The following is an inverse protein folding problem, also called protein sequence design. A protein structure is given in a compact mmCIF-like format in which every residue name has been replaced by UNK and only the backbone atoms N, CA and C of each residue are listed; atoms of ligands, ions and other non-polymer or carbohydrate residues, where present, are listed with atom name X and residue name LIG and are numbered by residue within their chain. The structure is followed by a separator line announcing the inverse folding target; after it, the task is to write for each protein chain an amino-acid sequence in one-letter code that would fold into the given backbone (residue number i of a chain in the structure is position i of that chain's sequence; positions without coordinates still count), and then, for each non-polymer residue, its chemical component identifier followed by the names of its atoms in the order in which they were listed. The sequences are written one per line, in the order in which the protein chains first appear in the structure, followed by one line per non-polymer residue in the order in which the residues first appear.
data_IF_120821129727
#
_entry.id   IF_120821129727
#
_cell.length_a   1.000
_cell.length_b   1.000
_cell.length_c   1.000
_cell.angle_alpha   90.00
_cell.angle_beta   90.00
_cell.angle_gamma   90.00
#
_symmetry.space_group_name_H-M   'P 1'
#
loop_
_entity.id
_entity.type
_entity.pdbx_description
1 polymer ?
#
# COMPACT_ATOMS: atom_id res chain seq x y z
N UNK A 1 -7.02 -17.74 0.02
CA UNK A 1 -8.01 -18.05 0.92
C UNK A 1 -9.39 -16.85 -0.10
N UNK A 2 -8.94 -15.63 -0.42
CA UNK A 2 -9.98 -15.39 -1.51
C UNK A 2 -10.54 -15.42 -2.68
N UNK A 3 -9.67 -16.40 -3.04
CA UNK A 3 -10.07 -16.41 -4.79
C UNK A 3 -11.13 -18.24 -4.58
N UNK A 4 -11.94 -17.83 -5.55
CA UNK A 4 -13.00 -18.85 -5.35
C UNK A 4 -11.84 -20.11 -6.24
N UNK A 5 -10.82 -20.35 -7.37
CA UNK A 5 -9.92 -20.27 -7.68
C UNK A 5 -9.25 -21.39 -7.06
N UNK A 6 -8.91 -21.15 -5.76
CA UNK A 6 -8.03 -21.79 -4.41
C UNK A 6 -8.88 -22.79 -3.61
N UNK A 7 -10.08 -22.60 -4.08
CA UNK A 7 -11.09 -23.84 -3.00
C UNK A 7 -10.77 -25.04 -3.40
N UNK A 8 -10.94 -25.46 -2.09
CA UNK A 8 -10.36 -26.92 -2.16
C UNK A 8 -8.83 -27.39 -2.02
N UNK A 9 -7.90 -26.32 -2.51
CA UNK A 9 -6.05 -26.76 -2.54
C UNK A 9 -5.73 -26.63 -1.16
N UNK A 10 -6.51 -26.53 -0.09
CA UNK A 10 -5.77 -26.38 1.23
C UNK A 10 -6.92 -26.62 2.36
N UNK A 11 -6.40 -26.85 3.49
CA UNK A 11 -7.55 -27.30 4.72
C UNK A 11 -6.96 -26.03 5.80
N UNK A 12 -5.98 -25.35 5.95
CA UNK A 12 -5.53 -24.43 6.77
C UNK A 12 -4.75 -23.28 6.17
N UNK A 13 -4.53 -22.31 6.74
CA UNK A 13 -3.41 -21.65 6.23
C UNK A 13 -2.98 -20.50 7.28
N UNK A 14 -1.64 -20.06 6.83
CA UNK A 14 -0.98 -19.06 7.54
C UNK A 14 -0.56 -17.40 7.23
N UNK A 15 -0.77 -17.01 8.03
CA UNK A 15 -1.12 -15.41 7.70
C UNK A 15 0.28 -14.82 8.18
N UNK A 16 1.70 -14.17 8.03
CA UNK A 16 2.57 -13.78 8.94
C UNK A 16 2.90 -12.49 7.70
N UNK A 17 2.78 -11.25 8.94
CA UNK A 17 3.10 -10.01 8.96
C UNK A 17 2.28 -9.54 7.48
N UNK A 18 1.34 -9.62 7.08
CA UNK A 18 0.42 -9.14 6.34
C UNK A 18 -1.10 -9.54 6.07
N UNK A 19 -1.56 -8.63 5.65
CA UNK A 19 -3.03 -8.93 4.73
C UNK A 19 -3.51 -8.80 3.35
N UNK A 20 -4.56 -9.28 2.47
CA UNK A 20 -5.12 -8.49 1.65
C UNK A 20 -5.44 -7.47 1.42
N UNK A 21 -6.09 -6.94 3.12
CA UNK A 21 -6.85 -5.50 2.90
C UNK A 21 -5.62 -4.83 3.56
N UNK A 22 -4.26 -5.09 3.63
CA UNK A 22 -3.40 -3.94 3.87
C UNK A 22 -2.81 -2.78 2.81
N UNK A 23 -3.05 -1.69 2.74
CA UNK A 23 -2.83 -0.73 2.18
C UNK A 23 -1.82 -0.75 0.66
N UNK A 24 -0.57 -1.61 1.28
CA UNK A 24 0.08 -2.28 0.10
C UNK A 24 0.06 -3.13 -0.69
N UNK A 25 -0.90 -3.90 -0.36
CA UNK A 25 -1.24 -5.22 -0.97
C UNK A 25 -2.62 -5.43 -2.31
N UNK A 26 -2.77 -4.10 -2.11
CA UNK A 26 -4.04 -4.18 -2.58
C UNK A 26 -4.14 -2.61 -4.12
N UNK A 27 -3.87 -2.73 -5.39
CA UNK A 27 -3.96 -1.44 -6.42
C UNK A 27 -5.68 -1.42 -6.73
N UNK A 28 -6.25 -0.27 -6.10
CA UNK A 28 -7.37 0.59 -6.59
C UNK A 28 -7.88 0.83 -7.65
N UNK A 29 -7.03 1.55 -8.47
CA UNK A 29 -6.01 2.58 -9.73
C UNK A 29 -4.93 2.47 -10.15
N UNK A 30 -4.95 0.76 -10.93
CA UNK A 30 -3.97 0.19 -11.55
C UNK A 30 -3.70 0.79 -12.77
N UNK A 31 -4.87 1.56 -13.73
CA UNK A 31 -4.07 2.50 -14.33
C UNK A 31 -3.69 3.89 -14.88
N UNK A 32 -3.73 4.02 -13.45
CA UNK A 32 -3.54 5.50 -13.04
C UNK A 32 -1.53 4.99 -12.76
N UNK A 33 -1.36 4.03 -12.16
CA UNK A 33 -0.10 3.42 -11.97
C UNK A 33 0.32 3.33 -13.65
N UNK A 34 0.13 2.84 -14.55
CA UNK A 34 0.49 1.73 -15.86
C UNK A 34 0.86 3.50 -16.48
N UNK A 35 -0.23 4.42 -16.04
CA UNK A 35 -0.03 5.76 -17.36
C UNK A 35 1.46 6.58 -16.76
N UNK A 36 1.22 6.97 -15.39
CA UNK A 36 2.51 7.34 -15.01
C UNK A 36 3.58 7.04 -15.37
N UNK A 37 4.18 5.22 -15.52
CA UNK A 37 5.05 4.39 -16.05
C UNK A 37 5.42 4.79 -17.29
N UNK A 38 4.57 4.76 -18.23
CA UNK A 38 4.02 5.17 -19.85
C UNK A 38 4.82 6.51 -20.00
N UNK A 39 4.26 7.33 -18.99
CA UNK A 39 4.75 8.85 -19.04
C UNK A 39 6.17 8.87 -19.17
N UNK A 40 6.90 8.34 -18.18
CA UNK A 40 8.58 8.44 -17.73
C UNK A 40 9.33 7.65 -18.76
N UNK A 41 8.47 6.44 -19.81
CA UNK A 41 8.94 5.76 -20.79
C UNK A 41 8.80 6.97 -22.42
N UNK A 42 8.09 7.73 -21.96
CA UNK A 42 8.38 9.47 -23.03
C UNK A 42 6.70 8.44 -23.85
N UNK A 43 5.75 8.04 -22.92
CA UNK A 43 4.51 7.92 -23.57
C UNK A 43 3.68 8.49 -23.10
N UNK A 44 3.07 9.80 -23.65
CA UNK A 44 1.90 10.65 -23.41
C UNK A 44 0.54 9.75 -23.67
N UNK A 45 -0.39 9.32 -22.69
CA UNK A 45 -1.74 9.02 -23.26
C UNK A 45 -2.66 8.23 -22.39
N UNK A 46 -3.88 8.24 -22.60
CA UNK A 46 -4.69 8.00 -21.78
C UNK A 46 -6.04 6.68 -22.34
N UNK A 47 -5.28 6.24 -23.59
CA UNK A 47 -5.74 5.14 -24.14
C UNK A 47 -4.69 3.84 -23.68
N UNK A 48 -6.39 2.99 -23.33
CA UNK A 48 -5.47 2.16 -22.81
C UNK A 48 -5.18 0.57 -23.98
N UNK A 49 -5.38 0.95 -25.00
CA UNK A 49 -4.86 0.00 -25.86
C UNK A 49 -3.57 0.24 -26.49
N UNK A 50 -3.21 1.61 -26.70
CA UNK A 50 -1.84 2.61 -26.67
C UNK A 50 -0.78 2.09 -25.49
N UNK A 51 -1.69 2.33 -24.44
CA UNK A 51 -0.94 1.70 -22.97
C UNK A 51 -0.38 0.18 -23.17
N UNK A 52 -1.10 -0.31 -24.00
CA UNK A 52 -0.80 -1.85 -24.07
C UNK A 52 0.30 -2.27 -25.23
N UNK A 53 0.03 -2.10 -26.31
CA UNK A 53 0.86 -1.97 -27.56
C UNK A 53 2.57 -1.28 -27.10
N UNK A 54 2.48 -0.35 -26.23
CA UNK A 54 3.47 0.25 -25.74
C UNK A 54 4.33 -0.67 -24.95
N UNK A 55 4.07 -1.32 -24.14
CA UNK A 55 4.37 -1.91 -22.83
C UNK A 55 4.85 -4.01 -23.78
N UNK A 56 3.66 -3.95 -24.39
CA UNK A 56 4.27 -4.85 -25.02
C UNK A 56 5.26 -5.28 -25.73
N UNK A 57 5.98 -4.12 -26.49
CA UNK A 57 7.16 -3.68 -27.32
C UNK A 57 8.59 -3.61 -26.55
N UNK A 58 7.73 -2.80 -25.25
CA UNK A 58 9.32 -1.75 -24.45
C UNK A 58 10.10 -2.99 -24.44
N UNK A 59 10.92 -2.68 -24.06
CA UNK A 59 12.56 -3.33 -23.77
C UNK A 59 11.82 -3.53 -21.45
N UNK A 60 12.12 -4.86 -21.53
CA UNK A 60 11.69 -4.85 -19.89
C UNK A 60 12.51 -4.28 -18.91
N UNK A 61 13.73 -4.17 -19.34
CA UNK A 61 15.01 -3.32 -18.36
C UNK A 61 14.31 -1.96 -18.48
N UNK A 62 14.12 -1.29 -19.28
CA UNK A 62 13.45 0.04 -19.52
C UNK A 62 12.36 0.24 -18.95
N UNK A 63 10.91 -0.91 -18.99
CA UNK A 63 9.90 -1.12 -18.66
C UNK A 63 10.65 -1.16 -16.89
N UNK A 64 11.37 -1.77 -16.73
CA UNK A 64 11.74 -1.97 -14.62
C UNK A 64 12.17 -1.02 -14.03
N UNK A 65 13.10 0.16 -14.68
CA UNK A 65 13.92 1.20 -14.34
C UNK A 65 12.96 2.52 -14.20
N UNK A 66 11.42 2.29 -15.39
CA UNK A 66 10.89 3.59 -15.35
C UNK A 66 9.74 2.79 -14.13
N UNK A 67 9.55 1.75 -14.07
CA UNK A 67 8.60 1.12 -12.47
C UNK A 67 9.31 1.65 -11.64
N UNK A 68 10.75 1.53 -10.89
CA UNK A 68 11.48 1.85 -10.16
C UNK A 68 11.36 3.59 -9.62
N UNK A 69 11.22 4.23 -10.75
CA UNK A 69 11.25 5.96 -10.65
C UNK A 69 10.06 6.14 -9.87
N UNK A 70 9.00 5.53 -10.70
CA UNK A 70 7.68 5.82 -9.94
C UNK A 70 7.58 5.67 -8.73
N UNK A 71 7.79 4.07 -8.26
CA UNK A 71 7.85 3.45 -7.01
C UNK A 71 8.69 4.61 -6.07
N UNK A 72 9.98 4.99 -6.10
CA UNK A 72 10.68 5.74 -5.48
C UNK A 72 10.34 6.57 -5.10
N UNK A 73 9.86 7.45 -6.25
CA UNK A 73 9.33 9.11 -5.97
C UNK A 73 8.36 8.53 -4.89
N UNK A 74 7.45 7.96 -5.08
CA UNK A 74 6.25 7.83 -4.07
C UNK A 74 7.10 7.66 -2.52
N UNK A 75 7.83 6.74 -2.55
CA UNK A 75 8.42 6.35 -1.01
C UNK A 75 8.88 7.53 -0.95
N UNK A 76 9.09 9.01 -1.36
CA UNK A 76 9.58 9.97 -0.92
C UNK A 76 8.87 11.04 0.24
N UNK A 77 7.70 10.57 -0.55
CA UNK A 77 6.38 11.33 0.07
C UNK A 77 5.83 10.75 1.30
N UNK A 78 6.31 11.69 2.45
CA UNK A 78 6.22 10.98 3.88
C UNK A 78 4.53 10.92 4.29
N UNK A 79 3.85 12.05 3.25
CA UNK A 79 2.73 12.05 3.68
C UNK A 79 1.76 10.93 3.15
N UNK A 80 2.10 10.29 2.25
CA UNK A 80 1.52 9.55 1.67
C UNK A 80 2.33 8.16 0.75
N UNK A 81 2.59 7.39 2.09
CA UNK A 81 3.63 5.66 1.57
C UNK A 81 2.92 5.28 1.14
N UNK A 82 2.44 5.41 -0.03
CA UNK A 82 1.40 4.01 -1.06
C UNK A 82 2.60 3.57 -1.45
N UNK A 83 2.89 2.21 -1.28
CA UNK A 83 3.72 1.20 -2.29
C UNK A 83 3.05 0.27 -3.23
N UNK A 84 1.36 0.24 -3.14
CA UNK A 84 0.79 -0.23 -4.13
C UNK A 84 0.53 -0.38 -5.63
N UNK A 85 1.99 -0.45 -6.43
CA UNK A 85 2.78 -0.57 -7.43
C UNK A 85 2.78 -2.46 -7.87
N UNK A 86 2.26 -2.15 -8.78
CA UNK A 86 2.30 -3.44 -9.29
C UNK A 86 1.82 -5.14 -8.85
N UNK A 87 0.82 -4.12 -7.55
CA UNK A 87 0.61 -5.85 -6.50
C UNK A 87 -1.38 -5.89 -7.28
N UNK A 88 -1.99 -7.15 -6.66
CA UNK A 88 -2.90 -7.42 -7.37
C UNK A 88 -3.71 -6.22 -7.24
N UNK A 89 -4.77 -6.07 -8.25
CA UNK A 89 -6.19 -5.05 -8.50
C UNK A 89 -7.17 -6.30 -9.56
N UNK A 90 -8.04 -5.65 -9.32
CA UNK A 90 -9.33 -6.58 -9.86
C UNK A 90 -9.17 -6.35 -10.93
N UNK A 91 -9.57 -7.96 -11.23
CA UNK A 91 -9.60 -8.20 -12.88
C UNK A 91 -10.81 -8.07 -13.80
N UNK A 92 -10.39 -7.29 -14.59
CA UNK A 92 -12.01 -6.57 -15.98
C UNK A 92 -11.55 -7.02 -16.73
N UNK A 93 -12.94 -7.17 -17.76
CA UNK A 93 -12.72 -6.95 -19.24
C UNK A 93 -12.52 -8.10 -20.22
N UNK A 94 -11.66 -9.52 -19.41
CA UNK A 94 -11.20 -10.13 -20.13
C UNK A 94 -11.84 -11.19 -19.41
N UNK A 95 -12.30 -12.42 -21.15
CA UNK A 95 -12.89 -13.68 -21.00
C UNK A 95 -11.78 -14.76 -20.25
N UNK A 96 -12.14 -15.71 -19.50
CA UNK A 96 -11.35 -16.49 -18.96
C UNK A 96 -11.53 -16.22 -17.29
N UNK A 97 -10.66 -17.82 -16.25
CA UNK A 97 -10.49 -17.98 -15.40
C UNK A 97 -10.15 -16.24 -14.70
N UNK A 98 -10.26 -15.89 -13.73
CA UNK A 98 -10.04 -14.46 -12.50
C UNK A 98 -9.47 -14.98 -11.63
N UNK A 99 -8.36 -14.48 -11.16
CA UNK A 99 -8.52 -15.08 -9.70
C UNK A 99 -9.06 -14.41 -8.47
N UNK A 100 -9.23 -12.67 -8.73
CA UNK A 100 -9.37 -11.72 -8.38
C UNK A 100 -10.27 -11.15 -9.15
N UNK A 101 -11.52 -10.76 -8.73
CA UNK A 101 -12.06 -9.62 -9.22
C UNK A 101 -13.25 -8.71 -8.05
N UNK A 102 -12.94 -8.41 -7.05
CA UNK A 102 -13.75 -7.40 -6.29
C UNK A 102 -12.03 -6.97 -5.49
N UNK A 103 -11.86 -5.76 -4.68
CA UNK A 103 -10.98 -5.39 -3.84
C UNK A 103 -11.34 -6.77 -2.40
N UNK A 104 -10.29 -6.64 -1.96
CA UNK A 104 -10.55 -8.05 -0.98
C UNK A 104 -11.31 -7.69 0.58
N UNK A 105 -11.28 -6.49 0.69
CA UNK A 105 -12.57 -5.97 1.88
C UNK A 105 -13.80 -6.35 1.37
N UNK A 106 -14.10 -6.30 0.01
CA UNK A 106 -15.89 -6.53 -0.19
C UNK A 106 -15.69 -7.91 -0.03
N UNK A 107 -14.51 -8.73 -0.79
CA UNK A 107 -15.19 -9.98 -0.57
C UNK A 107 -15.31 -10.38 0.72
N UNK A 108 -14.22 -9.99 1.27
CA UNK A 108 -14.90 -10.60 2.96
C UNK A 108 -15.93 -10.15 4.05
N UNK A 109 -16.10 -8.72 3.10
CA UNK A 109 -17.65 -8.60 4.07
C UNK A 109 -18.87 -9.26 3.11
N UNK A 110 -18.54 -9.66 2.15
CA UNK A 110 -19.59 -10.86 1.42
C UNK A 110 -19.57 -12.48 1.96
N UNK A 111 -18.80 -12.29 2.34
CA UNK A 111 -18.43 -13.96 3.33
C UNK A 111 -17.58 -15.08 2.31
N UNK A 112 -17.43 -14.35 0.57
CA UNK A 112 -17.37 -15.57 0.02
C UNK A 112 -15.83 -16.14 -0.55
N UNK A 113 -15.61 -16.31 0.51
CA UNK A 113 -13.82 -16.94 0.34
C UNK A 113 -13.74 -18.30 1.05
N UNK A 114 -12.74 -18.54 0.74
CA UNK A 114 -12.62 -20.16 1.20
C UNK A 114 -12.30 -20.24 2.98
N UNK A 115 -13.58 -20.93 3.79
CA UNK A 115 -13.54 -20.41 4.99
C UNK A 115 -12.69 -21.94 5.51
N UNK A 116 -11.58 -21.76 6.50
CA UNK A 116 -10.72 -22.43 6.85
C UNK A 116 -9.80 -22.44 7.90
N UNK A 117 -9.59 -22.79 8.93
CA UNK A 117 -8.59 -22.27 10.12
C UNK A 117 -7.51 -22.06 9.91
N UNK A 118 -7.24 -20.40 10.41
CA UNK A 118 -6.14 -19.82 10.02
C UNK A 118 -5.50 -19.59 11.05
N UNK A 119 -3.99 -19.22 11.26
CA UNK A 119 -3.05 -18.53 12.23
C UNK A 119 -2.64 -17.41 11.88
N UNK A 120 -2.67 -16.56 12.16
CA UNK A 120 -2.18 -15.08 11.74
C UNK A 120 -1.76 -14.37 12.88
N UNK A 121 -1.03 -14.04 12.27
CA UNK A 121 0.39 -13.27 13.59
C UNK A 121 1.69 -12.32 12.68
N UNK A 122 1.89 -10.92 13.31
CA UNK A 122 2.99 -10.12 13.06
C UNK A 122 4.11 -10.18 13.81
N UNK A 123 5.33 -9.54 13.82
CA UNK A 123 6.05 -9.01 14.86
C UNK A 123 5.90 -7.97 15.62
N UNK A 124 7.11 -7.53 16.81
CA UNK A 124 6.69 -6.64 17.44
C UNK A 124 7.45 -5.29 16.90
N UNK A 125 7.75 -4.94 15.69
CA UNK A 125 8.34 -4.44 14.88
C UNK A 125 8.26 -4.55 13.43
N UNK A 126 7.49 -5.20 12.70
CA UNK A 126 7.56 -5.00 11.24
C UNK A 126 7.21 -3.75 10.68
N UNK A 127 7.27 -2.56 11.35
CA UNK A 127 7.27 -1.21 11.33
C UNK A 127 9.14 -1.02 10.54
N UNK A 128 9.51 -1.74 11.38
CA UNK A 128 10.99 -1.47 10.64
C UNK A 128 11.53 -1.63 9.21
N UNK A 129 10.57 -2.35 8.43
CA UNK A 129 11.08 -2.36 7.08
C UNK A 129 10.75 -1.10 6.51
N UNK A 130 10.19 0.31 7.35
CA UNK A 130 9.92 1.08 6.38
C UNK A 130 11.49 2.42 6.69
N UNK A 131 12.31 1.91 7.67
CA UNK A 131 14.09 2.48 7.41
C UNK A 131 14.62 1.93 7.17
N UNK A 132 14.73 0.59 6.35
CA UNK A 132 15.43 -0.03 5.09
C UNK A 132 14.50 0.75 3.75
N UNK A 133 13.24 1.03 3.59
CA UNK A 133 13.17 2.01 2.25
C UNK A 133 13.58 3.47 2.39
N UNK A 134 13.20 3.91 3.11
CA UNK A 134 13.20 5.50 3.66
C UNK A 134 14.45 5.53 4.95
N UNK A 135 15.42 6.46 4.07
CA UNK A 135 16.08 7.91 5.67
C UNK A 135 15.29 8.80 5.94
N UNK A 136 15.03 8.89 6.98
CA UNK A 136 14.34 9.95 7.03
C UNK A 136 15.46 11.08 7.82
N UNK A 137 14.71 12.42 6.99
CA UNK A 137 15.76 13.36 7.07
C UNK A 137 14.77 14.40 8.68
N UNK A 138 16.00 15.48 8.92
CA UNK A 138 15.20 16.30 9.60
C UNK A 138 14.11 17.30 9.10
N UNK A 139 14.08 17.47 7.82
CA UNK A 139 13.37 17.74 7.10
C UNK A 139 11.86 17.05 6.98
N UNK A 140 11.95 16.07 6.60
CA UNK A 140 11.13 15.04 6.95
C UNK A 140 10.37 15.00 8.49
N UNK A 141 11.13 14.66 9.19
CA UNK A 141 10.65 15.03 11.18
C UNK A 141 10.08 16.43 11.02
N UNK A 142 10.48 17.12 10.16
CA UNK A 142 9.77 19.16 10.51
C UNK A 142 8.21 18.57 9.87
N UNK A 143 8.31 17.80 9.07
CA UNK A 143 7.24 17.80 8.31
C UNK A 143 5.85 17.01 8.81
N UNK A 144 6.46 16.21 9.38
CA UNK A 144 5.69 15.07 10.04
C UNK A 144 5.73 15.57 11.46
N UNK A 145 6.54 16.50 12.07
CA UNK A 145 5.70 17.24 13.50
C UNK A 145 4.68 18.35 13.09
N UNK A 146 4.86 18.84 11.94
CA UNK A 146 3.83 20.05 11.56
C UNK A 146 2.51 19.74 10.49
N UNK A 147 2.36 18.67 10.49
CA UNK A 147 1.20 17.68 9.94
C UNK A 147 0.95 16.73 10.70
N UNK A 148 -0.58 16.12 10.87
CA UNK A 148 -0.88 15.21 11.57
C UNK A 148 -1.29 14.10 11.08
N UNK A 149 -1.66 14.04 9.40
CA UNK A 149 -2.36 13.85 8.34
C UNK A 149 -1.16 12.52 7.73
N UNK A 150 -0.15 12.08 7.72
CA UNK A 150 0.57 11.38 7.50
C UNK A 150 0.35 10.27 8.29
N UNK A 151 0.04 10.12 9.47
CA UNK A 151 0.05 8.70 10.33
C UNK A 151 -1.87 8.18 10.34
N UNK A 152 -2.33 8.97 9.57
CA UNK A 152 -3.64 8.25 9.22
C UNK A 152 -3.86 7.13 7.89
N UNK A 153 -4.15 5.86 7.97
CA UNK A 153 -3.70 5.07 7.26
C UNK A 153 -5.37 5.26 5.79
N UNK A 154 -4.78 5.46 4.97
CA UNK A 154 -4.93 5.83 3.40
C UNK A 154 -6.11 4.90 3.25
N UNK A 155 -6.92 3.73 3.98
CA UNK A 155 -7.37 2.87 4.05
C UNK A 155 -8.84 3.23 4.73
N UNK A 156 -8.58 4.17 5.54
CA UNK A 156 -10.18 4.79 6.22
C UNK A 156 -10.79 5.29 5.51
N UNK A 157 -10.11 6.19 4.69
CA UNK A 157 -11.15 6.81 3.87
C UNK A 157 -11.69 8.05 4.21
N UNK A 158 -10.95 8.79 5.06
CA UNK A 158 -11.58 10.08 5.03
C UNK A 158 -11.20 10.72 4.81
N UNK A 159 -12.27 11.52 4.31
CA UNK A 159 -12.77 12.66 3.27
C UNK A 159 -11.99 14.21 3.47
N UNK A 160 -12.02 14.42 4.77
CA UNK A 160 -11.89 15.97 5.57
C UNK A 160 -10.28 15.60 5.82
N UNK A 161 -9.66 17.19 5.33
CA UNK A 161 -8.34 17.75 5.93
C UNK A 161 -8.54 17.42 6.97
N UNK A 162 -9.35 18.22 7.61
CA UNK A 162 -9.47 18.87 8.86
C UNK A 162 -9.76 17.69 10.11
N UNK A 163 -10.21 16.31 9.67
CA UNK A 163 -11.24 15.12 10.33
C UNK A 163 -9.61 14.81 10.07
N UNK A 164 -8.31 14.51 8.68
CA UNK A 164 -7.05 13.61 9.18
C UNK A 164 -6.58 14.19 10.11
N UNK A 165 -6.06 15.86 9.84
CA UNK A 165 -5.33 16.25 11.34
C UNK A 165 -5.52 16.25 12.10
N UNK A 166 -7.00 15.99 13.02
CA UNK A 166 -7.30 15.64 14.36
C UNK A 166 -7.15 14.36 14.47
N UNK A 167 -7.31 12.87 14.19
CA UNK A 167 -7.04 12.03 14.10
C UNK A 167 -5.63 11.65 14.08
N UNK A 168 -5.09 12.46 12.89
CA UNK A 168 -3.13 11.75 12.72
C UNK A 168 -2.83 12.66 13.91
N UNK A 169 -2.68 13.90 14.36
CA UNK A 169 -2.50 14.53 15.23
C UNK A 169 -2.59 13.77 17.29
N UNK A 170 -3.72 12.94 16.79
CA UNK A 170 -4.27 11.80 18.13
C UNK A 170 -3.22 10.97 18.31
N UNK A 171 -3.23 10.37 17.18
CA UNK A 171 -2.56 9.30 16.48
C UNK A 171 -0.36 9.44 17.19
N UNK A 172 -0.12 10.06 16.85
CA UNK A 172 1.24 11.53 16.68
C UNK A 172 1.09 11.14 18.22
N UNK A 173 -0.13 11.85 19.54
CA UNK A 173 0.24 11.85 20.22
C UNK A 173 -0.36 10.32 21.32
N UNK A 174 -0.50 10.06 20.85
CA UNK A 174 -0.22 8.54 21.32
C UNK A 174 0.52 7.48 21.34
N UNK A 175 1.53 7.70 20.21
CA UNK A 175 2.98 7.48 20.45
C UNK A 175 4.09 7.87 20.84
N UNK A 176 4.17 9.45 20.31
CA UNK A 176 5.31 10.17 20.90
C UNK A 176 4.75 11.32 22.06
N UNK A 177 3.63 11.17 22.78
CA UNK A 177 3.20 12.60 23.61
C UNK A 177 3.55 13.82 23.31
N UNK A 178 4.05 14.29 24.14
CA UNK A 178 4.47 15.83 23.62
C UNK A 178 6.12 15.65 23.09
N UNK A 179 6.42 15.06 22.80
CA UNK A 179 7.70 14.87 22.05
C UNK A 179 7.61 14.89 20.72
N UNK A 180 8.52 16.04 20.08
CA UNK A 180 8.60 16.10 18.27
C UNK A 180 9.23 14.83 18.29
N UNK A 181 9.03 14.19 17.03
CA UNK A 181 9.83 13.45 15.74
C UNK A 181 10.80 13.75 15.73
N UNK A 182 12.02 12.78 15.79
CA UNK A 182 13.48 12.97 15.69
C UNK A 182 13.97 11.49 15.59
N UNK A 183 15.42 11.44 15.26
CA UNK A 183 16.05 10.04 15.34
C UNK A 183 15.89 9.29 17.02
N UNK A 184 15.62 10.20 17.85
CA UNK A 184 15.84 9.62 19.30
C UNK A 184 14.61 9.02 19.60
N UNK A 185 13.31 9.58 18.47
CA UNK A 185 12.36 8.61 18.84
C UNK A 185 11.85 8.00 18.17
N UNK A 186 12.70 6.71 16.82
CA UNK A 186 12.81 6.20 16.32
C UNK A 186 12.00 4.98 16.26
N UNK A 187 12.31 4.40 17.25
CA UNK A 187 11.44 3.14 17.50
C UNK A 187 10.17 3.42 18.07
N UNK A 188 9.35 4.43 18.55
CA UNK A 188 8.24 5.43 18.92
C UNK A 188 7.53 5.38 17.30
N UNK A 189 8.18 5.77 16.59
CA UNK A 189 7.66 5.64 14.61
C UNK A 189 8.15 4.46 13.70
N UNK A 190 8.68 3.60 14.43
CA UNK A 190 8.74 2.39 13.80
C UNK A 190 6.65 1.49 14.67
N UNK A 191 6.77 1.78 15.77
CA UNK A 191 5.32 1.34 16.49
C UNK A 191 4.16 1.58 16.05
N UNK A 192 4.13 3.09 15.50
CA UNK A 192 3.14 3.85 14.88
C UNK A 192 3.03 3.28 13.52
N UNK A 193 4.20 2.89 12.50
CA UNK A 193 4.33 2.65 11.36
C UNK A 193 3.72 0.92 10.96
N UNK A 194 3.84 0.62 12.49
CA UNK A 194 3.55 -1.29 12.69
C UNK A 194 2.05 -1.35 12.81
N UNK A 195 1.09 0.36 13.47
CA UNK A 195 0.11 -0.25 13.37
C UNK A 195 -0.87 0.30 12.09
N UNK A 196 -0.15 1.29 10.88
CA UNK A 196 -0.21 0.71 9.59
C UNK A 196 -0.25 -0.05 8.82
N UNK A 197 0.94 -1.10 9.14
CA UNK A 197 0.58 -2.12 8.39
C UNK A 197 0.26 -3.16 8.95
N UNK A 198 -0.73 -3.34 9.93
CA UNK A 198 -1.21 -4.47 10.96
C UNK A 198 -2.56 -4.78 10.54
N UNK A 199 -2.86 -5.74 10.74
CA UNK A 199 -4.52 -6.59 10.64
C UNK A 199 -5.92 -5.57 11.44
N UNK A 200 -5.55 -4.33 11.07
CA UNK A 200 -6.89 -3.29 11.71
C UNK A 200 -7.82 -3.23 10.29
#
# INVERSE_FOLDING_TARGET
ILSPLSKGLFHRAIGQSGTAVSPWAFNPAPKVVATEIAHIMGVVTTNNQRLYDHFMTANSTALTLASDVVLFAKLQNIRDININYYVPCAEVGRKGQKFITKPPIEILKEGNFNQVPMMVGTTDADGTIFLAFKKFTEDDFKTMNDFGDWAVPSTWKLESTFLKNIVGNTLKHHFFGSNPLSYKFINDLVQELDMGMSFH
#
